data_IF_392474149531
#
_entry.id   IF_392474149531
#
_cell.length_a   1.000
_cell.length_b   1.000
_cell.length_c   1.000
_cell.angle_alpha   90.00
_cell.angle_beta   90.00
_cell.angle_gamma   90.00
#
_symmetry.space_group_name_H-M   'P 1'
#
loop_
_entity.id
_entity.type
_entity.pdbx_description
1 polymer ?
#
# COMPACT_ATOMS: atom_id res chain seq x y z
N UNK A 1 -2.48 12.24 26.11
CA UNK A 1 -1.62 12.46 24.46
C UNK A 1 -2.11 12.93 23.30
N UNK A 2 -1.54 13.50 23.03
CA UNK A 2 -2.33 13.97 21.72
C UNK A 2 -2.29 13.06 20.60
N UNK A 3 -3.23 12.58 19.76
CA UNK A 3 -3.81 11.67 18.95
C UNK A 3 -2.66 12.04 17.59
N UNK A 4 -1.96 11.98 17.23
CA UNK A 4 -0.77 12.29 15.93
C UNK A 4 -1.72 11.84 15.06
N UNK A 5 -2.48 12.53 14.34
CA UNK A 5 -3.44 12.01 13.11
C UNK A 5 -2.18 11.28 11.97
N UNK A 6 -3.04 10.13 11.68
CA UNK A 6 -2.21 9.47 11.03
C UNK A 6 -2.44 9.73 9.38
N UNK A 7 -1.32 10.12 8.79
CA UNK A 7 -0.73 10.78 7.29
C UNK A 7 -1.69 9.86 6.49
N UNK A 8 -2.91 10.65 5.62
CA UNK A 8 -3.39 10.25 5.01
C UNK A 8 -3.01 10.16 3.07
N UNK A 9 -2.70 8.78 2.40
CA UNK A 9 -2.38 8.98 1.11
C UNK A 9 -3.42 8.03 0.35
N UNK A 10 -3.35 8.97 -0.82
CA UNK A 10 -4.42 8.21 -2.42
C UNK A 10 -3.50 7.99 -2.95
N UNK A 11 -3.73 6.26 -3.45
CA UNK A 11 -2.57 6.18 -4.73
C UNK A 11 -3.71 5.77 -5.58
N UNK A 12 -3.40 6.66 -6.93
CA UNK A 12 -3.74 6.23 -8.13
C UNK A 12 -2.68 5.51 -9.49
N UNK A 13 -3.44 4.47 -9.31
CA UNK A 13 -2.32 3.76 -10.58
C UNK A 13 -1.33 2.30 -9.36
N UNK A 14 -2.06 0.93 -9.51
CA UNK A 14 -1.69 0.29 -8.70
C UNK A 14 -0.62 -0.66 -9.83
N UNK A 15 0.31 -0.50 -11.02
CA UNK A 15 1.46 -0.64 -11.50
C UNK A 15 2.25 -1.34 -10.26
N UNK A 16 3.85 -1.67 -10.73
CA UNK A 16 4.37 -2.54 -9.67
C UNK A 16 4.65 -1.08 -8.87
N UNK A 17 4.92 -0.37 -8.86
CA UNK A 17 5.70 0.91 -8.39
C UNK A 17 4.13 1.39 -7.41
N UNK A 18 2.70 1.27 -7.47
CA UNK A 18 2.16 2.19 -6.98
C UNK A 18 2.15 0.94 -6.11
N UNK A 19 1.92 -0.48 -6.36
CA UNK A 19 2.04 -1.59 -4.93
C UNK A 19 3.35 -1.46 -3.84
N UNK A 20 4.47 -0.96 -4.49
CA UNK A 20 5.41 -0.82 -3.51
C UNK A 20 5.07 0.13 -2.61
N UNK A 21 4.53 1.31 -2.99
CA UNK A 21 4.36 2.49 -2.39
C UNK A 21 3.18 2.52 -1.51
N UNK A 22 2.12 1.93 -1.84
CA UNK A 22 1.29 1.26 -1.04
C UNK A 22 1.65 0.66 -0.05
N UNK A 23 2.78 -0.83 -0.20
CA UNK A 23 3.04 -1.72 1.27
C UNK A 23 4.10 -0.71 2.23
N UNK A 24 5.16 -0.02 1.85
CA UNK A 24 5.56 0.93 2.48
C UNK A 24 5.25 2.30 3.29
N UNK A 25 4.15 2.85 2.96
CA UNK A 25 3.45 3.83 3.30
C UNK A 25 2.25 2.75 4.74
N UNK A 26 1.75 1.88 4.23
CA UNK A 26 1.36 1.23 5.43
C UNK A 26 2.09 0.05 6.37
N UNK A 27 3.18 -0.02 5.93
CA UNK A 27 4.48 -0.79 7.00
C UNK A 27 4.48 1.33 7.87
N UNK A 28 4.77 2.52 7.14
CA UNK A 28 5.26 3.30 8.10
C UNK A 28 3.59 3.56 8.84
N UNK A 29 3.03 3.20 9.09
CA UNK A 29 1.59 3.54 9.71
C UNK A 29 0.61 4.58 9.23
N UNK A 30 0.47 5.03 8.06
CA UNK A 30 -0.30 5.80 7.57
C UNK A 30 -1.63 5.19 6.99
N UNK A 31 -2.58 5.73 6.84
CA UNK A 31 -3.90 5.78 6.03
C UNK A 31 -3.62 5.81 4.55
N UNK A 32 -4.04 4.60 3.87
CA UNK A 32 -3.61 4.28 2.61
C UNK A 32 -4.76 3.94 1.59
N UNK A 33 -5.74 4.93 0.94
CA UNK A 33 -6.51 4.87 -0.07
C UNK A 33 -5.78 4.11 -1.37
N UNK A 34 -6.96 3.09 -1.93
CA UNK A 34 -6.37 2.78 -3.27
C UNK A 34 -7.67 2.79 -4.58
N UNK A 35 -6.99 3.58 -5.85
CA UNK A 35 -7.40 3.48 -7.00
C UNK A 35 -7.63 2.51 -7.90
N UNK A 36 -8.14 1.82 -7.98
CA UNK A 36 -7.79 0.50 -9.04
C UNK A 36 -8.91 0.05 -9.76
N UNK A 37 -8.87 -0.02 -11.26
CA UNK A 37 -9.88 0.13 -12.37
C UNK A 37 -10.31 -1.63 -12.49
N UNK A 38 -8.91 -2.27 -12.14
CA UNK A 38 -9.07 -3.67 -12.54
C UNK A 38 -10.19 -4.78 -11.54
N UNK A 39 -11.18 -5.22 -11.65
CA UNK A 39 -12.04 -5.41 -10.66
C UNK A 39 -11.48 -6.80 -10.10
N UNK A 40 -10.86 -7.52 -10.68
CA UNK A 40 -10.06 -8.79 -10.58
C UNK A 40 -9.09 -8.64 -9.11
N UNK A 41 -8.16 -7.58 -9.66
CA UNK A 41 -6.88 -6.67 -8.77
C UNK A 41 -7.75 -6.26 -7.63
N UNK A 42 -8.85 -5.71 -7.39
CA UNK A 42 -9.40 -4.77 -6.46
C UNK A 42 -9.81 -5.69 -5.47
N UNK A 43 -10.60 -6.92 -6.09
CA UNK A 43 -11.41 -7.99 -4.98
C UNK A 43 -10.11 -8.76 -4.15
N UNK A 44 -8.77 -8.96 -5.14
CA UNK A 44 -8.00 -10.05 -4.70
C UNK A 44 -7.01 -8.63 -3.79
N UNK A 45 -6.65 -7.64 -3.37
CA UNK A 45 -6.07 -6.68 -2.26
C UNK A 45 -7.13 -6.70 -1.52
N UNK A 46 -8.28 -6.59 -1.51
CA UNK A 46 -9.34 -6.56 -0.88
C UNK A 46 -9.46 -7.65 0.33
N UNK A 47 -9.29 -9.15 -0.40
CA UNK A 47 -9.64 -10.07 0.23
C UNK A 47 -7.59 -10.22 1.15
N UNK A 48 -7.18 -9.69 0.45
CA UNK A 48 -5.56 -10.77 0.71
C UNK A 48 -4.84 -9.57 1.02
N UNK A 49 -5.01 -8.42 1.26
CA UNK A 49 -4.12 -6.95 1.38
C UNK A 49 -3.11 -7.00 0.36
N UNK A 50 -2.02 -6.28 0.33
CA UNK A 50 -1.03 -5.88 -0.41
C UNK A 50 0.40 -6.35 0.47
N UNK A 51 0.72 -7.21 -0.37
CA UNK A 51 2.49 -7.63 0.17
C UNK A 51 3.35 -7.81 -1.09
N UNK A 52 4.55 -7.40 -0.47
CA UNK A 52 5.31 -7.71 -1.51
C UNK A 52 6.10 -8.81 -1.28
N UNK A 53 6.28 -9.36 -2.44
CA UNK A 53 7.50 -10.89 -2.46
C UNK A 53 8.87 -10.17 -3.19
N UNK A 54 9.75 -11.25 -2.95
CA UNK A 54 11.24 -11.33 -3.74
C UNK A 54 11.44 -9.91 -3.49
N UNK A 55 11.06 -9.38 -2.62
CA UNK A 55 12.01 -7.94 -2.19
C UNK A 55 13.46 -7.73 -1.83
N UNK A 56 13.76 -7.19 -2.75
CA UNK A 56 15.31 -7.22 -2.14
C UNK A 56 16.38 -6.14 -1.04
N UNK A 57 16.54 -6.92 0.27
CA UNK A 57 17.06 -6.46 1.20
C UNK A 57 17.99 -5.58 1.08
N UNK A 58 18.03 -4.16 1.56
CA UNK A 58 18.94 -3.81 1.50
C UNK A 58 19.81 -3.99 3.13
N UNK A 59 21.09 -4.56 2.75
CA UNK A 59 21.97 -4.76 3.87
C UNK A 59 22.40 -3.75 4.61
N UNK A 60 21.81 -3.37 5.87
CA UNK A 60 22.57 -1.92 6.20
C UNK A 60 22.90 -2.37 7.52
#
# INVERSE_FOLDING_TARGET
MSKTAKIKIGIIGLGPVGMILADSFQKAGCDVALCVRNEVKHNKIKNEGIFLERVIKSHS
#
